data_IF_458870289454
#
_entry.id   IF_458870289454
#
_cell.length_a   1.000
_cell.length_b   1.000
_cell.length_c   1.000
_cell.angle_alpha   90.00
_cell.angle_beta   90.00
_cell.angle_gamma   90.00
#
_symmetry.space_group_name_H-M   'P 1'
#
loop_
_entity.id
_entity.type
_entity.pdbx_description
1 polymer ?
#
# COMPACT_ATOMS: atom_id res chain seq x y z
N UNK A 1 -42.13 -15.45 39.82
CA UNK A 1 -41.56 -14.29 38.97
C UNK A 1 -40.89 -14.80 37.64
N UNK A 2 -41.35 -15.17 37.02
CA UNK A 2 -40.24 -15.95 35.67
C UNK A 2 -39.56 -14.52 35.28
N UNK A 3 -38.02 -15.36 35.38
CA UNK A 3 -37.51 -14.39 34.44
C UNK A 3 -37.10 -15.18 33.06
N UNK A 4 -37.58 -14.18 32.19
CA UNK A 4 -37.60 -14.86 30.78
C UNK A 4 -36.40 -14.17 30.27
N UNK A 5 -35.81 -15.52 29.79
CA UNK A 5 -34.13 -15.31 29.26
C UNK A 5 -34.27 -14.37 28.19
N UNK A 6 -33.05 -13.58 27.50
CA UNK A 6 -33.25 -12.51 26.69
C UNK A 6 -32.99 -13.34 25.40
N UNK A 7 -33.73 -12.95 24.50
CA UNK A 7 -33.07 -13.63 23.12
C UNK A 7 -32.47 -13.64 22.51
N UNK A 8 -31.76 -15.32 22.08
CA UNK A 8 -30.41 -14.88 21.50
C UNK A 8 -30.39 -14.47 20.58
N UNK A 9 -29.14 -13.37 20.35
CA UNK A 9 -28.70 -13.03 19.54
C UNK A 9 -28.11 -13.93 17.80
N UNK A 10 -29.04 -13.21 17.39
CA UNK A 10 -28.52 -14.25 15.60
C UNK A 10 -27.38 -13.42 14.90
N UNK A 11 -26.36 -14.47 14.80
CA UNK A 11 -24.88 -14.30 14.06
C UNK A 11 -25.05 -13.56 13.22
N UNK A 12 -24.73 -12.55 13.56
CA UNK A 12 -24.92 -11.10 13.01
C UNK A 12 -24.10 -11.44 11.48
N UNK A 13 -24.46 -10.86 10.92
CA UNK A 13 -23.40 -11.28 9.29
C UNK A 13 -22.79 -10.14 8.79
N UNK A 14 -20.98 -10.83 9.03
CA UNK A 14 -20.22 -9.46 8.94
C UNK A 14 -19.80 -8.87 6.96
N UNK A 15 -20.43 -7.93 6.85
CA UNK A 15 -19.86 -7.45 5.85
C UNK A 15 -18.97 -7.92 5.18
N UNK A 16 -18.93 -8.47 3.96
CA UNK A 16 -17.16 -9.31 2.98
C UNK A 16 -16.76 -8.34 2.34
N UNK A 17 -15.55 -8.01 2.72
CA UNK A 17 -14.62 -7.22 2.06
C UNK A 17 -13.02 -8.25 1.45
N UNK A 18 -13.22 -7.61 0.24
CA UNK A 18 -12.28 -8.61 -1.04
C UNK A 18 -11.09 -7.71 -0.40
N UNK A 19 -9.87 -8.82 -0.57
CA UNK A 19 -8.67 -8.08 -0.49
C UNK A 19 -7.38 -9.07 -1.60
N UNK A 20 -7.06 -8.00 -2.32
CA UNK A 20 -6.44 -8.25 -3.73
C UNK A 20 -5.24 -9.34 -3.02
N UNK A 21 -4.74 -8.25 -2.37
CA UNK A 21 -3.11 -8.88 -1.59
C UNK A 21 -3.16 -9.66 0.20
N UNK A 22 -2.75 -10.11 0.11
CA UNK A 22 -2.23 -10.06 1.80
C UNK A 22 -1.77 -8.86 2.42
N UNK A 23 -2.35 -8.31 3.30
CA UNK A 23 -2.01 -7.41 4.26
C UNK A 23 -0.86 -7.94 5.31
N UNK A 24 -0.35 -6.51 5.61
CA UNK A 24 0.78 -6.51 6.88
C UNK A 24 -0.03 -7.35 7.66
N UNK A 25 0.80 -7.73 8.34
CA UNK A 25 0.20 -8.94 9.85
C UNK A 25 -0.42 -8.35 11.01
N UNK A 26 -0.41 -6.80 10.85
CA UNK A 26 -1.29 -5.99 11.80
C UNK A 26 -2.31 -5.38 11.17
N UNK A 27 -2.77 -5.76 10.16
CA UNK A 27 -3.89 -5.00 9.73
C UNK A 27 -5.01 -6.23 9.77
N UNK A 28 -5.03 -7.42 9.94
CA UNK A 28 -5.39 -8.51 10.28
C UNK A 28 -6.30 -8.71 11.80
N UNK A 29 -5.25 -8.62 12.55
CA UNK A 29 -5.69 -8.36 13.94
C UNK A 29 -7.08 -7.80 14.70
N UNK A 30 -6.94 -5.91 13.82
CA UNK A 30 -7.71 -4.64 14.32
C UNK A 30 -9.08 -5.14 13.26
N UNK A 31 -9.18 -5.98 12.27
CA UNK A 31 -10.50 -5.87 11.31
C UNK A 31 -11.12 -7.51 11.21
N UNK A 32 -10.51 -7.98 11.29
CA UNK A 32 -10.69 -10.00 11.44
C UNK A 32 -12.35 -9.99 12.27
N UNK A 33 -12.20 -9.16 13.36
CA UNK A 33 -13.54 -9.12 14.11
C UNK A 33 -15.05 -8.53 13.60
N UNK A 34 -14.36 -7.63 12.89
CA UNK A 34 -15.44 -6.37 12.17
C UNK A 34 -16.06 -7.04 10.71
N UNK A 35 -15.12 -7.95 9.90
CA UNK A 35 -15.64 -7.94 8.79
C UNK A 35 -15.02 -9.40 8.11
N UNK A 36 -16.06 -9.48 6.85
CA UNK A 36 -15.45 -11.66 6.29
C UNK A 36 -14.44 -10.97 5.59
N UNK A 37 -13.05 -11.40 5.68
CA UNK A 37 -12.35 -11.02 4.81
C UNK A 37 -12.59 -12.18 3.65
N UNK A 38 -12.54 -11.74 1.90
CA UNK A 38 -11.99 -12.99 0.92
C UNK A 38 -11.14 -12.48 0.14
N UNK A 39 -10.35 -14.16 -0.08
CA UNK A 39 -9.07 -13.90 -0.19
C UNK A 39 -8.60 -14.78 -1.09
N UNK A 40 -8.60 -14.42 -2.43
CA UNK A 40 -8.31 -14.99 -3.45
C UNK A 40 -7.02 -16.43 -3.59
N UNK A 41 -5.85 -15.85 -3.20
CA UNK A 41 -4.92 -16.29 -2.66
C UNK A 41 -5.09 -17.66 -1.80
N UNK A 42 -6.08 -18.01 -1.20
CA UNK A 42 -6.32 -18.84 -0.50
C UNK A 42 -7.67 -19.83 -0.91
N UNK A 43 -8.57 -19.76 -2.23
CA UNK A 43 -8.54 -20.36 -3.25
C UNK A 43 -7.73 -20.93 -3.82
N UNK A 44 -8.62 -22.19 -4.43
CA UNK A 44 -8.45 -22.89 -5.85
C UNK A 44 -8.92 -22.74 -7.22
N UNK A 45 -9.69 -21.48 -7.10
CA UNK A 45 -10.47 -21.18 -8.09
C UNK A 45 -9.29 -19.62 -8.73
N UNK A 46 -9.36 -19.63 -10.51
CA UNK A 46 -8.16 -18.38 -10.52
C UNK A 46 -8.90 -17.08 -10.14
N UNK A 47 -8.64 -16.42 -10.43
CA UNK A 47 -8.78 -14.89 -9.68
C UNK A 47 -10.19 -14.53 -10.20
N UNK A 48 -10.53 -14.34 -11.26
CA UNK A 48 -11.68 -14.02 -12.24
C UNK A 48 -12.87 -14.74 -12.21
N UNK A 49 -12.41 -16.39 -11.90
CA UNK A 49 -13.83 -17.22 -11.50
C UNK A 49 -14.28 -16.79 -9.73
N UNK A 50 -13.14 -16.52 -8.90
CA UNK A 50 -13.77 -16.19 -7.49
C UNK A 50 -14.06 -14.58 -7.35
N UNK A 51 -13.57 -13.80 -8.40
CA UNK A 51 -14.28 -12.80 -8.26
C UNK A 51 -15.83 -12.96 -8.87
N UNK A 52 -16.28 -13.64 -9.52
CA UNK A 52 -17.16 -13.99 -10.43
C UNK A 52 -18.28 -14.80 -9.27
N UNK A 53 -17.71 -15.29 -8.63
CA UNK A 53 -18.69 -16.25 -7.24
C UNK A 53 -19.14 -15.44 -6.58
N UNK A 54 -18.49 -14.21 -6.12
CA UNK A 54 -18.40 -13.19 -4.80
C UNK A 54 -19.14 -11.69 -5.63
N UNK A 55 -19.82 -12.03 -6.81
CA UNK A 55 -20.10 -10.72 -7.42
C UNK A 55 -20.94 -9.89 -7.20
N UNK A 56 -21.86 -11.01 -6.07
CA UNK A 56 -22.68 -10.15 -5.78
C UNK A 56 -22.94 -9.63 -4.38
N UNK A 57 -22.09 -10.19 -3.62
CA UNK A 57 -21.60 -10.12 -1.96
C UNK A 57 -20.49 -9.19 -1.71
N UNK A 58 -19.79 -8.83 -2.37
CA UNK A 58 -18.58 -7.77 -2.21
C UNK A 58 -19.24 -6.39 -2.45
N UNK A 59 -19.30 -5.13 -1.39
CA UNK A 59 -19.56 -4.48 -1.32
C UNK A 59 -17.88 -3.42 -1.17
N UNK A 60 -17.11 -3.78 -0.42
CA UNK A 60 -15.20 -3.32 -0.70
C UNK A 60 -14.69 -3.81 -0.43
N UNK A 61 -13.85 -3.31 -1.37
CA UNK A 61 -12.29 -4.05 -1.54
C UNK A 61 -11.20 -2.69 -0.72
N UNK A 62 -10.47 -3.86 -0.46
CA UNK A 62 -9.34 -3.26 0.44
C UNK A 62 -8.17 -3.68 -0.75
N UNK A 63 -7.41 -2.64 -1.29
CA UNK A 63 -6.06 -2.97 -2.46
C UNK A 63 -4.94 -2.71 -1.35
N UNK A 64 -4.11 -4.05 -0.41
CA UNK A 64 -3.29 -4.01 0.15
C UNK A 64 -1.90 -4.10 -1.07
N UNK A 65 -1.20 -2.52 -1.16
CA UNK A 65 -0.80 -2.43 -2.02
C UNK A 65 -0.56 -2.27 -3.43
N UNK A 66 0.21 -1.99 -4.84
CA UNK A 66 -0.38 -1.77 -6.08
C UNK A 66 -0.53 -2.88 -6.90
N UNK A 67 -1.71 -3.41 -6.04
CA UNK A 67 -3.03 -4.65 -7.03
C UNK A 67 -3.51 -3.73 -8.33
N UNK A 68 -3.46 -3.74 -9.55
CA UNK A 68 -4.47 -3.36 -10.25
C UNK A 68 -5.34 -3.73 -9.92
N UNK A 69 -6.42 -2.56 -9.98
CA UNK A 69 -8.07 -2.66 -10.31
C UNK A 69 -8.54 -1.95 -11.19
N UNK A 70 -8.09 -2.76 -12.46
CA UNK A 70 -9.14 -1.74 -13.29
C UNK A 70 -10.29 -2.38 -14.45
N UNK A 71 -10.37 -2.16 -15.25
CA UNK A 71 -11.77 -2.41 -16.05
C UNK A 71 -12.11 -3.68 -15.66
N UNK A 72 -11.22 -4.85 -15.77
CA UNK A 72 -11.79 -6.24 -16.03
C UNK A 72 -12.12 -6.35 -14.58
N UNK A 73 -11.39 -6.19 -13.67
CA UNK A 73 -11.39 -6.11 -11.85
C UNK A 73 -13.28 -6.00 -11.52
N UNK A 74 -13.16 -4.63 -11.99
CA UNK A 74 -14.39 -3.69 -11.59
C UNK A 74 -15.92 -4.36 -12.62
N UNK A 75 -15.58 -5.13 -13.52
CA UNK A 75 -16.54 -5.67 -13.91
C UNK A 75 -16.92 -6.64 -13.90
N UNK A 76 -16.38 -7.59 -13.37
CA UNK A 76 -16.77 -8.63 -12.38
C UNK A 76 -17.48 -8.77 -10.68
N UNK A 77 -17.43 -7.37 -10.43
CA UNK A 77 -18.00 -7.17 -9.04
C UNK A 77 -18.45 -5.59 -9.24
N UNK A 78 -20.20 -5.89 -9.60
CA UNK A 78 -20.91 -5.13 -10.01
C UNK A 78 -21.95 -4.52 -8.20
N UNK A 79 -21.67 -5.06 -7.58
CA UNK A 79 -22.16 -5.03 -6.27
C UNK A 79 -21.41 -4.11 -5.51
N UNK A 80 -19.70 -3.47 -5.70
CA UNK A 80 -19.09 -2.66 -5.41
C UNK A 80 -19.32 -1.26 -5.47
N UNK A 81 -19.11 -0.77 -4.03
CA UNK A 81 -19.42 0.12 -4.27
C UNK A 81 -18.16 1.17 -3.65
N UNK A 82 -17.32 0.85 -3.10
CA UNK A 82 -15.93 1.16 -2.33
C UNK A 82 -15.13 0.24 -2.61
N UNK A 83 -13.64 1.45 -2.80
CA UNK A 83 -12.03 0.79 -3.00
C UNK A 83 -11.79 1.76 -1.97
N UNK A 84 -10.67 0.95 -1.21
CA UNK A 84 -9.99 1.64 -0.07
C UNK A 84 -8.53 1.05 -0.35
N UNK A 85 -7.89 2.26 -0.88
CA UNK A 85 -6.31 1.61 -1.22
C UNK A 85 -5.48 1.82 0.24
N UNK A 86 -4.44 1.14 0.94
CA UNK A 86 -3.59 1.24 1.59
C UNK A 86 -2.63 2.00 1.16
N UNK A 87 -2.51 2.78 0.31
CA UNK A 87 -1.39 3.47 0.05
C UNK A 87 -1.61 5.18 -0.41
N UNK A 88 -0.39 6.13 -0.23
CA UNK A 88 -0.84 7.32 -0.77
C UNK A 88 -1.27 7.51 -2.62
N UNK A 89 -0.62 6.85 -3.07
CA UNK A 89 -1.08 6.94 -4.56
C UNK A 89 -1.80 5.82 -5.19
N UNK A 90 -3.10 6.29 -6.26
CA UNK A 90 -4.12 5.38 -6.60
C UNK A 90 -3.80 5.24 -8.02
N UNK A 91 -2.53 5.39 -8.41
CA UNK A 91 -2.21 4.84 -10.33
C UNK A 91 -2.54 3.64 -10.83
N UNK A 92 -2.65 2.75 -9.34
CA UNK A 92 -2.82 1.47 -9.81
C UNK A 92 -4.49 1.00 -10.03
N UNK A 93 -5.35 2.28 -9.76
CA UNK A 93 -6.98 1.86 -9.98
C UNK A 93 -7.44 2.93 -10.76
N UNK A 94 -8.17 2.29 -11.86
CA UNK A 94 -8.69 2.55 -13.00
C UNK A 94 -9.99 3.88 -12.22
N UNK A 95 -9.87 4.95 -12.32
CA UNK A 95 -10.42 6.07 -11.32
C UNK A 95 -11.77 6.74 -12.48
N UNK A 96 -11.41 6.29 -13.81
CA UNK A 96 -12.39 7.03 -14.70
C UNK A 96 -13.37 5.78 -14.52
N UNK A 97 -13.01 4.68 -14.69
CA UNK A 97 -13.99 3.71 -14.47
C UNK A 97 -14.89 3.33 -13.32
N UNK A 98 -13.95 3.75 -11.95
CA UNK A 98 -14.54 3.46 -10.57
C UNK A 98 -15.69 4.55 -11.03
N UNK A 99 -15.67 6.04 -11.30
CA UNK A 99 -16.43 6.96 -11.58
C UNK A 99 -17.77 6.61 -12.36
N UNK A 100 -17.32 5.93 -13.82
CA UNK A 100 -18.62 5.28 -14.53
C UNK A 100 -19.82 4.53 -13.66
N UNK A 101 -18.93 3.89 -12.97
CA UNK A 101 -19.88 2.81 -12.45
C UNK A 101 -20.09 2.85 -11.09
N UNK A 102 -19.84 4.58 -10.68
CA UNK A 102 -20.34 5.00 -9.56
C UNK A 102 -19.89 4.09 -7.88
N UNK A 103 -18.72 4.14 -8.04
CA UNK A 103 -17.70 3.58 -7.17
C UNK A 103 -16.92 4.47 -6.43
N UNK A 104 -16.87 4.53 -5.32
CA UNK A 104 -15.91 5.57 -4.33
C UNK A 104 -14.72 5.01 -4.40
N UNK A 105 -13.81 5.45 -4.09
CA UNK A 105 -11.93 5.96 -4.26
C UNK A 105 -11.75 6.52 -2.79
N UNK A 106 -10.75 5.58 -1.90
CA UNK A 106 -10.75 6.23 -0.89
C UNK A 106 -9.05 5.88 -0.92
N UNK A 107 -8.16 6.89 0.13
CA UNK A 107 -6.38 5.78 0.35
C UNK A 107 -5.97 6.75 1.55
N UNK A 108 -4.97 6.16 2.08
CA UNK A 108 -4.43 6.75 2.87
C UNK A 108 -3.63 8.07 3.45
N UNK A 109 -4.28 8.35 2.32
CA UNK A 109 -3.91 9.78 2.19
C UNK A 109 -2.35 10.62 2.66
N UNK A 110 -2.66 11.35 3.98
CA UNK A 110 -0.84 12.04 4.23
C UNK A 110 -0.17 11.30 5.19
N UNK A 111 -0.46 9.69 5.73
CA UNK A 111 -0.50 9.14 7.00
C UNK A 111 1.31 8.59 6.60
N UNK A 112 1.85 8.34 5.38
CA UNK A 112 3.18 8.25 5.12
C UNK A 112 3.73 9.49 4.93
N UNK A 113 3.20 11.00 5.21
CA UNK A 113 4.46 11.75 4.36
C UNK A 113 5.19 12.16 5.69
N UNK A 114 5.52 11.98 6.69
CA UNK A 114 6.86 12.41 7.69
C UNK A 114 7.74 11.37 7.14
N UNK A 115 7.57 10.30 7.57
CA UNK A 115 8.17 8.79 6.82
C UNK A 115 8.92 9.07 5.18
N UNK A 116 7.97 9.37 4.82
CA UNK A 116 8.62 9.84 3.53
C UNK A 116 9.16 10.98 3.20
N UNK A 117 9.15 12.25 4.32
CA UNK A 117 10.07 12.96 4.14
C UNK A 117 11.47 12.82 4.58
N UNK A 118 11.55 11.70 5.94
CA UNK A 118 12.99 11.03 6.95
C UNK A 118 13.85 10.47 5.01
N UNK A 119 13.05 9.25 4.70
CA UNK A 119 13.74 9.00 3.85
C UNK A 119 14.29 9.80 3.08
N UNK A 120 13.25 11.02 2.31
CA UNK A 120 14.32 11.61 1.15
C UNK A 120 15.21 12.13 1.83
N UNK A 121 15.50 12.62 2.72
CA UNK A 121 16.64 13.72 3.66
C UNK A 121 17.45 12.64 3.82
N UNK A 122 17.61 10.93 4.19
CA UNK A 122 18.00 10.15 4.52
C UNK A 122 19.06 9.76 3.27
N UNK A 123 18.13 9.51 2.16
CA UNK A 123 18.91 9.10 1.21
C UNK A 123 19.60 10.06 0.35
N UNK A 124 19.05 11.28 0.69
CA UNK A 124 20.15 12.79 -0.08
C UNK A 124 21.21 12.90 0.84
N UNK A 125 21.67 12.73 2.28
CA UNK A 125 22.79 12.19 2.89
C UNK A 125 23.66 11.28 2.57
N UNK A 126 22.51 10.02 2.60
CA UNK A 126 23.46 8.41 2.13
C UNK A 126 24.04 8.74 1.13
N UNK A 127 23.45 9.46 -0.26
CA UNK A 127 23.87 9.52 -1.81
C UNK A 127 25.36 10.68 -1.44
N UNK A 128 24.99 11.68 -1.09
CA UNK A 128 26.30 12.87 -0.89
C UNK A 128 27.77 12.35 -0.16
N UNK A 129 27.20 11.82 1.49
CA UNK A 129 28.30 11.36 1.74
C UNK A 129 28.72 9.84 1.86
N UNK A 130 28.12 9.19 1.00
CA UNK A 130 28.66 7.61 0.62
C UNK A 130 28.34 6.91 1.82
N UNK A 131 27.39 7.12 2.54
CA UNK A 131 27.19 6.39 4.33
C UNK A 131 27.06 4.95 3.89
N UNK A 132 26.10 4.02 3.28
CA UNK A 132 26.02 2.98 2.71
C UNK A 132 27.08 2.11 2.26
N UNK A 133 27.56 2.96 1.45
CA UNK A 133 28.94 2.42 0.61
C UNK A 133 30.35 2.73 1.31
N UNK A 134 30.63 3.48 2.62
CA UNK A 134 31.46 3.10 3.01
C UNK A 134 30.96 2.14 4.40
N UNK A 135 29.99 2.10 4.14
CA UNK A 135 29.60 0.79 5.89
C UNK A 135 30.54 -0.24 5.05
N UNK A 136 29.64 -0.71 3.54
CA UNK A 136 30.24 -1.56 3.03
C UNK A 136 31.68 -1.95 2.64
N UNK A 137 32.19 -0.60 2.24
CA UNK A 137 33.82 -1.08 2.65
C UNK A 137 34.37 -1.47 3.73
N UNK A 138 34.07 -0.66 4.77
CA UNK A 138 34.42 -1.28 6.16
C UNK A 138 34.13 -2.73 6.52
N UNK A 139 32.89 -2.75 6.19
CA UNK A 139 32.58 -4.40 6.44
C UNK A 139 33.11 -5.52 5.60
N UNK A 140 34.05 -5.11 4.60
CA UNK A 140 34.44 -6.32 3.76
C UNK A 140 36.13 -5.43 4.25
N UNK A 141 36.49 -5.50 5.12
CA UNK A 141 37.89 -5.06 5.84
C UNK A 141 39.05 -4.40 4.40
N UNK A 142 38.36 -3.30 3.89
CA UNK A 142 39.00 -2.95 2.85
C UNK A 142 39.62 -1.78 3.67
N UNK A 143 39.36 -1.07 4.74
CA UNK A 143 40.14 0.23 5.31
C UNK A 143 41.19 -0.40 5.94
N UNK A 144 41.45 -1.40 6.38
CA UNK A 144 43.31 -1.89 7.20
C UNK A 144 43.80 -1.89 5.80
N UNK A 145 43.65 -3.14 4.48
CA UNK A 145 43.82 -3.10 3.51
C UNK A 145 44.54 -2.14 2.34
N UNK A 146 43.28 -1.36 2.43
CA UNK A 146 43.75 -0.04 1.23
C UNK A 146 43.38 1.35 1.96
N UNK A 147 43.72 1.47 2.80
CA UNK A 147 43.41 2.87 3.36
C UNK A 147 42.31 3.96 3.40
N UNK A 148 41.97 4.85 3.78
CA UNK A 148 40.79 5.73 3.78
C UNK A 148 39.94 5.24 2.59
N UNK A 149 38.46 5.41 2.97
CA UNK A 149 37.88 5.72 1.96
C UNK A 149 37.39 7.05 1.55
N UNK A 150 37.43 7.25 -0.13
CA UNK A 150 37.62 8.52 -0.33
C UNK A 150 36.37 10.11 -0.06
N UNK A 151 36.94 10.89 0.01
CA UNK A 151 36.26 11.89 0.67
C UNK A 151 34.78 11.90 -0.68
N UNK A 152 33.80 12.30 0.52
CA UNK A 152 32.11 12.74 -0.07
C UNK A 152 31.79 14.42 -0.67
N UNK A 153 30.78 14.53 -1.00
CA UNK A 153 30.52 15.82 -1.26
C UNK A 153 29.44 15.96 -0.05
N UNK A 154 30.00 18.16 -0.20
CA UNK A 154 28.75 18.51 0.96
C UNK A 154 27.76 18.47 0.60
N UNK A 155 26.38 18.61 1.42
CA UNK A 155 25.50 18.83 1.13
C UNK A 155 24.67 20.18 0.97
N UNK A 156 25.29 20.78 1.54
CA UNK A 156 25.04 22.44 1.24
C UNK A 156 25.85 23.33 -0.11
N UNK A 157 26.93 22.31 -1.11
CA UNK A 157 27.20 22.94 -2.44
C UNK A 157 27.47 21.64 -3.09
N UNK A 158 25.70 21.70 -3.82
CA UNK A 158 25.41 21.41 -4.79
C UNK A 158 26.56 21.89 -6.13
N UNK A 159 27.47 21.30 -7.10
CA UNK A 159 28.39 21.91 -8.00
C UNK A 159 27.34 22.98 -9.11
N UNK A 160 27.71 23.67 -8.93
CA UNK A 160 27.37 25.01 -10.17
C UNK A 160 27.11 24.24 -11.20
N UNK A 161 27.24 23.56 -12.14
CA UNK A 161 27.33 22.45 -13.23
C UNK A 161 25.69 21.99 -13.51
N UNK A 162 24.93 21.93 -12.30
CA UNK A 162 23.59 21.83 -12.71
C UNK A 162 22.44 22.90 -12.15
N UNK A 163 22.90 23.75 -12.37
CA UNK A 163 22.02 25.13 -12.02
C UNK A 163 21.21 25.03 -13.40
N UNK A 164 21.55 24.68 -14.73
CA UNK A 164 20.24 24.34 -15.46
C UNK A 164 19.39 23.41 -15.29
N UNK A 165 18.77 22.95 -14.73
CA UNK A 165 17.70 22.28 -14.09
C UNK A 165 16.85 23.24 -13.69
N UNK A 166 15.74 23.81 -14.13
CA UNK A 166 14.54 24.45 -14.26
C UNK A 166 13.95 23.44 -13.21
N UNK A 167 13.96 23.36 -12.18
CA UNK A 167 12.64 22.19 -11.75
C UNK A 167 10.80 23.42 -12.26
N UNK A 168 10.29 22.71 -13.32
CA UNK A 168 9.38 23.33 -13.38
C UNK A 168 8.42 22.66 -12.75
N UNK A 169 7.87 23.22 -11.65
CA UNK A 169 6.82 22.47 -10.40
C UNK A 169 5.94 24.15 -11.35
N UNK A 170 4.98 23.04 -12.26
CA UNK A 170 3.83 23.69 -12.62
C UNK A 170 2.41 22.68 -12.01
#
# INVERSE_FOLDING_TARGET
>A
MSYESPPAEQPQQRPEVLLLRPPLPFFDAALSNKFRFLKPWESSLPLFDFLAAHAVSVRALLCSGPSPVDDDVLARLPALELVVASSAGVDHIDLAACRRLGISVTNAGFAFTDDTADYAVGLLIDILRHISASDRYVRRGLWPLKGDYPLASKVIHLPTSCQNVQLLVC
#
